data_IF_163820315692
#
_entry.id   IF_163820315692
#
_cell.length_a   1.000
_cell.length_b   1.000
_cell.length_c   1.000
_cell.angle_alpha   90.00
_cell.angle_beta   90.00
_cell.angle_gamma   90.00
#
_symmetry.space_group_name_H-M   'P 1'
#
loop_
_entity.id
_entity.type
_entity.pdbx_description
1 polymer ?
#
# COMPACT_ATOMS: atom_id res chain seq x y z
N UNK A 1 -12.53 2.39 -11.00
CA UNK A 1 -11.02 1.27 -10.27
C UNK A 1 -11.74 -0.13 -9.46
N UNK A 2 -10.77 -0.26 -9.15
CA UNK A 2 -11.25 -1.85 -8.49
C UNK A 2 -10.59 -1.78 -6.84
N UNK A 3 -11.58 -2.31 -6.01
CA UNK A 3 -10.56 -1.91 -4.50
C UNK A 3 -11.02 -3.54 -3.81
N UNK A 4 -10.08 -3.83 -3.07
CA UNK A 4 -10.10 -5.08 -2.12
C UNK A 4 -10.04 -4.97 -0.75
N UNK A 5 -11.29 -5.53 0.19
CA UNK A 5 -10.98 -5.26 0.71
C UNK A 5 -10.66 -6.05 2.03
N UNK A 6 -9.89 -6.00 2.93
CA UNK A 6 -9.17 -6.86 4.01
C UNK A 6 -9.70 -6.47 5.60
N UNK A 7 -9.95 -7.34 6.05
CA UNK A 7 -10.59 -7.73 7.59
C UNK A 7 -10.23 -8.57 8.22
N UNK A 8 -10.25 -8.59 9.46
CA UNK A 8 -10.32 -9.99 10.64
C UNK A 8 -11.84 -10.72 10.20
N UNK A 9 -11.05 -11.75 9.70
CA UNK A 9 -11.99 -13.26 8.95
C UNK A 9 -12.07 -14.06 10.53
N UNK A 10 -13.53 -14.45 10.65
CA UNK A 10 -14.09 -15.60 11.14
C UNK A 10 -13.45 -16.84 10.62
N UNK A 11 -12.75 -17.88 11.56
CA UNK A 11 -12.36 -18.86 10.56
C UNK A 11 -13.82 -19.83 9.45
N UNK A 12 -13.64 -19.53 8.58
CA UNK A 12 -14.06 -20.15 7.56
C UNK A 12 -14.17 -21.57 7.42
N UNK A 13 -12.98 -22.34 7.57
CA UNK A 13 -12.57 -23.63 7.59
C UNK A 13 -12.34 -24.27 6.60
N UNK A 14 -11.54 -25.14 6.26
CA UNK A 14 -10.88 -25.54 4.98
C UNK A 14 -11.72 -25.55 3.67
N UNK A 15 -12.75 -25.79 3.82
CA UNK A 15 -13.53 -25.71 2.42
C UNK A 15 -13.71 -24.14 2.21
N UNK A 16 -13.47 -23.35 2.09
CA UNK A 16 -13.37 -21.47 2.00
C UNK A 16 -11.83 -21.77 1.21
N UNK A 17 -12.16 -20.76 -0.10
CA UNK A 17 -11.41 -20.06 -1.07
C UNK A 17 -10.44 -19.86 -1.03
N UNK A 18 -8.96 -19.87 -0.90
CA UNK A 18 -8.01 -18.98 -0.62
C UNK A 18 -7.51 -18.02 -1.38
N UNK A 19 -7.52 -16.70 -0.90
CA UNK A 19 -7.29 -15.56 -2.06
C UNK A 19 -6.48 -15.70 -2.89
N UNK A 20 -6.35 -15.32 -4.31
CA UNK A 20 -4.98 -15.33 -4.79
C UNK A 20 -4.17 -13.84 -4.61
N UNK A 21 -3.35 -13.71 -4.73
CA UNK A 21 -2.18 -12.52 -4.25
C UNK A 21 -2.54 -11.32 -5.72
N UNK A 22 -2.94 -12.19 -6.72
CA UNK A 22 -3.13 -11.57 -7.99
C UNK A 22 -4.49 -12.60 -8.61
N UNK A 23 -5.55 -11.61 -8.97
CA UNK A 23 -6.42 -12.11 -9.81
C UNK A 23 -5.54 -12.87 -10.98
N UNK A 24 -6.48 -14.04 -11.50
CA UNK A 24 -6.23 -14.57 -12.37
C UNK A 24 -5.60 -14.09 -13.85
N UNK A 25 -6.34 -13.40 -14.31
CA UNK A 25 -6.51 -12.37 -15.60
C UNK A 25 -5.38 -11.44 -15.80
N UNK A 26 -5.31 -10.83 -14.41
CA UNK A 26 -4.17 -10.06 -13.74
C UNK A 26 -2.84 -10.41 -13.80
N UNK A 27 -2.78 -11.90 -12.95
CA UNK A 27 -1.78 -12.31 -13.07
C UNK A 27 -1.32 -12.85 -14.47
N UNK A 28 -1.85 -13.50 -15.55
CA UNK A 28 -1.49 -13.53 -16.93
C UNK A 28 -1.19 -12.24 -17.81
N UNK A 29 -1.42 -10.69 -17.06
CA UNK A 29 -1.08 -9.62 -18.34
C UNK A 29 0.13 -9.20 -17.47
N UNK A 30 0.33 -9.67 -16.13
CA UNK A 30 1.94 -9.23 -15.55
C UNK A 30 2.38 -10.23 -15.94
N UNK A 31 2.57 -11.30 -15.87
CA UNK A 31 3.09 -12.42 -16.93
C UNK A 31 4.27 -11.89 -18.14
N UNK A 32 2.88 -11.30 -18.83
CA UNK A 32 3.51 -10.94 -20.26
C UNK A 32 3.69 -9.39 -20.17
N UNK A 33 3.46 -8.74 -19.87
CA UNK A 33 4.04 -7.27 -19.54
C UNK A 33 4.90 -6.75 -18.39
N UNK A 34 4.70 -6.92 -17.15
CA UNK A 34 5.66 -6.52 -16.24
C UNK A 34 6.73 -7.35 -15.70
N UNK A 35 6.91 -8.83 -16.09
CA UNK A 35 7.80 -9.69 -15.82
C UNK A 35 8.58 -9.27 -16.75
N UNK A 36 8.53 -9.12 -17.68
CA UNK A 36 9.88 -9.28 -18.42
C UNK A 36 10.73 -8.10 -18.65
N UNK A 37 10.50 -6.84 -17.93
CA UNK A 37 11.83 -5.61 -17.95
C UNK A 37 11.84 -6.09 -16.69
N UNK A 38 11.54 -6.45 -15.56
CA UNK A 38 12.00 -7.14 -14.50
C UNK A 38 12.90 -8.52 -14.68
N UNK A 39 13.54 -8.47 -16.27
CA UNK A 39 14.49 -9.86 -16.18
C UNK A 39 13.87 -11.29 -15.96
N UNK A 40 12.54 -11.10 -15.78
CA UNK A 40 12.00 -12.55 -15.70
C UNK A 40 10.89 -13.03 -17.18
N UNK A 41 11.39 -14.01 -17.37
CA UNK A 41 11.06 -14.57 -18.99
C UNK A 41 9.24 -14.70 -18.54
N UNK A 42 8.38 -14.57 -19.67
CA UNK A 42 7.17 -15.11 -19.87
C UNK A 42 6.96 -16.84 -19.41
N UNK A 43 5.85 -16.82 -18.90
CA UNK A 43 5.89 -18.31 -18.13
C UNK A 43 7.00 -19.01 -17.49
N UNK A 44 8.27 -18.12 -17.13
CA UNK A 44 8.93 -18.91 -15.82
C UNK A 44 8.11 -18.51 -14.68
N UNK A 45 7.12 -17.49 -14.56
CA UNK A 45 6.26 -17.60 -13.11
C UNK A 45 5.15 -18.10 -13.21
N UNK A 46 4.63 -19.01 -12.30
CA UNK A 46 3.18 -18.78 -12.16
C UNK A 46 2.74 -17.92 -11.38
N UNK A 47 2.69 -16.54 -11.49
CA UNK A 47 1.99 -15.33 -10.58
C UNK A 47 0.54 -15.95 -10.22
N UNK A 48 0.04 -16.70 -10.99
CA UNK A 48 -1.67 -16.79 -10.63
C UNK A 48 -1.38 -18.10 -9.13
N UNK A 49 -0.66 -18.40 -9.11
CA UNK A 49 0.11 -19.47 -8.21
C UNK A 49 0.30 -19.00 -6.77
N UNK A 50 0.32 -17.69 -5.97
CA UNK A 50 0.88 -16.62 -5.40
C UNK A 50 -0.46 -16.98 -4.62
N UNK A 51 -0.35 -17.47 -3.33
CA UNK A 51 -1.19 -17.43 -2.43
C UNK A 51 -1.27 -16.44 -1.22
N UNK A 52 -2.25 -15.89 -0.74
CA UNK A 52 -2.60 -15.29 0.42
C UNK A 52 -3.02 -16.33 1.53
N UNK A 53 -2.91 -15.30 2.59
CA UNK A 53 -3.52 -16.26 4.02
C UNK A 53 -4.98 -15.93 4.31
N UNK A 54 -5.45 -15.13 2.92
CA UNK A 54 -6.76 -14.64 3.52
C UNK A 54 -7.59 -15.46 2.55
N UNK A 55 -8.97 -15.12 3.15
CA UNK A 55 -10.12 -16.24 2.60
C UNK A 55 -11.31 -15.43 1.51
N UNK A 56 -11.41 -15.49 0.65
CA UNK A 56 -12.54 -14.80 0.04
C UNK A 56 -14.09 -14.83 0.16
N UNK A 57 -14.46 -13.98 0.24
CA UNK A 57 -16.28 -13.62 0.75
C UNK A 57 -15.95 -13.80 2.55
N UNK A 58 -15.33 -14.40 3.04
CA UNK A 58 -15.28 -14.63 4.74
C UNK A 58 -16.17 -13.70 5.69
N UNK A 59 -16.86 -14.77 6.24
CA UNK A 59 -17.78 -13.71 7.45
C UNK A 59 -16.38 -12.76 8.30
N UNK A 60 -16.94 -11.48 8.66
CA UNK A 60 -16.15 -10.96 9.35
C UNK A 60 -15.95 -11.53 10.89
N UNK A 61 -15.32 -11.60 11.60
CA UNK A 61 -15.16 -11.63 12.92
C UNK A 61 -15.49 -10.95 13.81
N UNK A 62 -16.84 -11.57 14.69
CA UNK A 62 -17.45 -10.65 15.42
C UNK A 62 -16.82 -10.09 16.58
N UNK A 63 -15.71 -10.34 16.97
CA UNK A 63 -15.19 -10.33 18.44
C UNK A 63 -14.10 -8.92 17.64
N UNK A 64 -14.02 -8.89 16.40
CA UNK A 64 -13.25 -7.54 16.07
C UNK A 64 -13.55 -6.21 16.17
N UNK A 65 -15.30 -6.17 16.68
CA UNK A 65 -15.64 -5.12 16.99
C UNK A 65 -15.59 -4.29 15.55
N UNK A 66 -15.90 -2.95 15.80
CA UNK A 66 -15.61 -1.77 14.90
C UNK A 66 -14.15 -1.51 14.59
N UNK A 67 -14.20 -1.79 13.03
CA UNK A 67 -12.74 -1.80 12.68
C UNK A 67 -12.35 -0.01 11.62
N UNK A 68 -11.17 -0.34 12.54
CA UNK A 68 -10.25 1.02 12.18
C UNK A 68 -9.96 0.97 10.49
N UNK A 69 -9.99 2.23 9.78
CA UNK A 69 -9.86 2.32 8.57
C UNK A 69 -8.91 2.59 7.82
N UNK A 70 -7.86 1.57 7.18
CA UNK A 70 -6.65 2.37 6.34
C UNK A 70 -6.70 2.05 4.74
N UNK A 71 -6.78 2.98 4.57
CA UNK A 71 -7.01 3.33 3.08
C UNK A 71 -5.44 2.84 2.42
N UNK A 72 -5.07 2.11 1.42
CA UNK A 72 -3.73 1.93 0.91
C UNK A 72 -3.65 1.70 -0.81
N UNK A 73 -2.82 2.74 -0.92
CA UNK A 73 -2.33 2.82 -2.54
C UNK A 73 -0.88 2.54 -2.80
N UNK A 74 -1.00 1.98 -3.41
CA UNK A 74 0.32 1.62 -4.41
C UNK A 74 1.42 2.27 -5.16
N UNK A 75 2.48 2.22 -5.84
CA UNK A 75 3.10 3.27 -6.55
C UNK A 75 3.00 3.39 -7.71
N UNK A 76 3.33 4.56 -8.72
CA UNK A 76 2.63 4.61 -9.87
C UNK A 76 2.85 3.71 -10.70
N UNK A 77 2.04 3.06 -11.58
CA UNK A 77 1.96 2.00 -12.70
C UNK A 77 1.32 0.89 -11.59
N UNK A 78 1.73 0.65 -9.78
CA UNK A 78 1.62 -0.57 -9.34
C UNK A 78 0.16 -0.73 -9.29
N UNK A 79 0.11 -2.18 -9.16
CA UNK A 79 -1.26 -3.15 -9.17
C UNK A 79 -2.21 -2.77 -7.76
N UNK A 80 -2.82 -2.97 -7.01
CA UNK A 80 -3.25 -3.00 -5.27
C UNK A 80 -2.89 -4.26 -4.71
N UNK A 81 -2.44 -5.36 -5.49
CA UNK A 81 -1.79 -6.77 -4.98
C UNK A 81 -0.36 -6.63 -4.31
N UNK A 82 0.28 -5.67 -4.77
CA UNK A 82 2.15 -5.48 -4.55
C UNK A 82 2.47 -5.00 -3.13
N UNK A 83 1.07 -4.89 -2.41
CA UNK A 83 0.86 -4.56 -0.44
C UNK A 83 0.47 -5.47 -0.09
N UNK A 84 0.31 -6.53 -0.58
CA UNK A 84 -0.43 -7.93 0.15
C UNK A 84 -0.07 -7.91 1.44
N UNK A 85 1.68 -8.05 1.90
CA UNK A 85 2.66 -8.47 2.81
C UNK A 85 2.01 -7.82 3.72
N UNK A 86 1.69 -6.19 3.83
CA UNK A 86 1.67 -5.50 5.13
C UNK A 86 0.17 -5.23 5.06
N UNK A 87 -0.84 -5.11 4.11
CA UNK A 87 -2.02 -5.68 4.73
C UNK A 87 -2.58 -6.76 4.63
N UNK A 88 -2.59 -7.99 4.48
CA UNK A 88 -2.56 -8.51 5.57
C UNK A 88 -2.07 -8.81 6.98
N UNK A 89 -1.18 -8.31 7.22
CA UNK A 89 -0.94 -8.24 8.59
C UNK A 89 -1.39 -7.00 9.40
N UNK A 90 -2.30 -5.69 8.87
CA UNK A 90 -2.98 -4.83 9.54
C UNK A 90 -4.34 -5.38 9.68
N UNK A 91 -5.08 -6.58 8.55
CA UNK A 91 -6.04 -7.07 8.29
C UNK A 91 -6.18 -8.15 9.79
N UNK A 92 -4.70 -8.86 9.81
CA UNK A 92 -4.93 -9.71 11.11
C UNK A 92 -4.86 -8.87 12.23
N UNK A 93 -4.75 -7.71 12.70
CA UNK A 93 -4.28 -6.79 14.01
C UNK A 93 -5.81 -5.99 14.26
N UNK A 94 -6.88 -5.98 12.96
CA UNK A 94 -8.19 -5.52 13.19
C UNK A 94 -8.44 -4.35 12.82
N UNK A 95 -7.61 -4.36 11.63
CA UNK A 95 -8.21 -3.28 10.30
C UNK A 95 -8.86 -3.60 9.55
N UNK A 96 -9.61 -2.54 8.77
CA UNK A 96 -10.25 -2.80 7.60
C UNK A 96 -9.21 -2.25 6.66
N UNK A 97 -8.70 -2.66 5.81
CA UNK A 97 -8.01 -2.35 5.05
C UNK A 97 -8.21 -1.97 3.45
N UNK A 98 -8.25 -1.17 2.60
CA UNK A 98 -8.58 -0.81 1.76
C UNK A 98 -7.49 -0.33 0.32
N UNK A 99 -7.80 -1.87 -0.15
CA UNK A 99 -6.69 -1.37 -1.36
C UNK A 99 -7.34 -1.00 -2.67
N UNK A 100 -6.17 -0.34 -3.76
CA UNK A 100 -7.20 0.30 -4.60
C UNK A 100 -6.36 0.25 -5.86
N UNK A 101 -7.08 -0.29 -6.78
CA UNK A 101 -6.38 0.08 -7.75
C UNK A 101 -6.50 0.85 -8.99
N UNK A 102 -6.17 1.75 -9.20
CA UNK A 102 -6.37 3.25 -10.10
C UNK A 102 -6.38 2.98 -11.78
N UNK A 103 -7.34 2.67 -12.41
CA UNK A 103 -8.07 2.30 -13.92
C UNK A 103 -7.00 3.49 -14.42
N UNK A 104 -6.49 2.41 -15.49
CA UNK A 104 -6.11 3.82 -16.47
C UNK A 104 -4.31 3.56 -16.19
N UNK A 105 -4.30 3.66 -14.78
CA UNK A 105 -2.99 3.81 -14.41
C UNK A 105 -1.86 2.69 -14.16
N UNK A 106 -2.65 2.19 -13.29
CA UNK A 106 -2.18 0.43 -12.61
C UNK A 106 -1.95 0.27 -13.98
N UNK A 107 -1.12 -0.90 -14.16
CA UNK A 107 -0.23 -2.09 -14.96
C UNK A 107 -1.39 -2.73 -15.90
N UNK A 108 -2.14 -3.18 -14.72
CA UNK A 108 -3.53 -3.95 -15.20
C UNK A 108 -4.45 -4.23 -14.18
N UNK A 109 -5.74 -4.12 -14.15
CA UNK A 109 -6.84 -3.99 -13.24
C UNK A 109 -7.64 -5.08 -13.94
N UNK A 110 -7.85 -6.23 -13.30
CA UNK A 110 -9.05 -6.99 -13.61
C UNK A 110 -10.36 -6.74 -12.79
N UNK A 111 -11.46 -6.61 -13.85
CA UNK A 111 -12.64 -6.13 -12.95
C UNK A 111 -13.85 -8.05 -13.70
N UNK A 112 -14.50 -8.04 -12.38
CA UNK A 112 -15.73 -8.88 -12.73
C UNK A 112 -16.51 -9.37 -13.72
N UNK A 113 -16.71 -10.44 -14.11
CA UNK A 113 -16.72 -10.98 -15.44
C UNK A 113 -15.59 -11.12 -16.46
N UNK A 114 -14.46 -11.00 -15.98
CA UNK A 114 -13.36 -11.58 -16.96
C UNK A 114 -12.79 -10.10 -17.32
N UNK A 115 -13.05 -8.85 -17.42
CA UNK A 115 -12.60 -7.49 -18.49
C UNK A 115 -11.28 -7.35 -17.75
N UNK A 116 -10.27 -6.96 -18.41
CA UNK A 116 -8.93 -6.85 -17.86
C UNK A 116 -8.75 -5.27 -18.31
N UNK A 117 -8.64 -4.01 -17.35
CA UNK A 117 -8.05 -2.72 -18.44
C UNK A 117 -6.85 -2.63 -17.83
N UNK A 118 -6.02 -1.91 -18.55
CA UNK A 118 -4.25 -1.96 -18.70
C UNK A 118 -4.21 -0.07 -18.32
N UNK A 119 -3.36 0.35 -18.32
CA UNK A 119 -2.61 1.39 -18.24
C UNK A 119 -2.42 1.91 -19.33
N UNK A 120 -2.55 3.51 -19.52
CA UNK A 120 -2.83 4.18 -21.14
C UNK A 120 -1.28 4.32 -21.30
N UNK A 121 -1.17 3.95 -22.73
CA UNK A 121 0.44 4.44 -23.17
C UNK A 121 0.94 5.24 -22.40
N UNK A 122 2.49 5.33 -21.70
CA UNK A 122 3.25 6.29 -21.83
C UNK A 122 3.53 7.09 -22.86
N UNK A 123 3.90 8.50 -22.92
CA UNK A 123 4.79 9.51 -23.95
C UNK A 123 5.77 8.65 -24.55
N UNK A 124 6.19 9.13 -25.59
CA UNK A 124 7.29 8.19 -26.44
C UNK A 124 8.56 9.24 -25.67
N UNK A 125 8.50 10.28 -25.29
CA UNK A 125 9.55 10.44 -24.86
C UNK A 125 9.50 11.22 -23.10
N UNK A 126 9.65 10.35 -22.40
CA UNK A 126 9.75 10.79 -21.22
C UNK A 126 10.88 11.15 -20.57
N UNK A 127 10.75 12.86 -20.75
CA UNK A 127 11.31 14.04 -19.80
C UNK A 127 11.24 14.17 -18.35
N UNK A 128 12.07 14.80 -17.61
CA UNK A 128 11.60 15.20 -16.44
C UNK A 128 10.34 15.99 -16.34
N UNK A 129 9.86 16.69 -17.06
CA UNK A 129 8.97 17.60 -17.03
C UNK A 129 7.17 16.74 -17.24
N UNK A 130 7.86 16.03 -18.48
CA UNK A 130 6.93 15.40 -19.49
C UNK A 130 6.38 14.06 -17.72
N UNK A 131 7.22 13.67 -16.83
CA UNK A 131 6.79 12.73 -15.68
C UNK A 131 6.80 13.80 -14.98
N UNK A 132 6.87 14.63 -14.38
CA UNK A 132 6.27 15.65 -13.43
C UNK A 132 4.85 15.91 -13.66
N UNK A 133 4.51 16.14 -15.19
CA UNK A 133 3.23 16.03 -15.07
C UNK A 133 2.60 15.07 -15.55
N UNK A 134 2.80 13.96 -16.04
CA UNK A 134 2.19 12.96 -15.61
C UNK A 134 1.76 12.39 -14.17
N UNK A 135 2.81 12.26 -13.25
CA UNK A 135 2.74 12.20 -11.72
C UNK A 135 1.77 13.29 -11.24
N UNK A 136 1.96 14.43 -11.60
CA UNK A 136 0.98 15.33 -10.74
C UNK A 136 -0.61 14.84 -11.87
N UNK A 137 -0.39 14.80 -12.75
CA UNK A 137 -2.41 14.16 -13.28
C UNK A 137 -2.74 12.94 -12.61
N UNK A 138 -1.31 12.01 -12.59
CA UNK A 138 -2.36 10.97 -11.61
C UNK A 138 -2.45 10.92 -10.21
N UNK A 139 -1.34 11.60 -9.23
CA UNK A 139 -2.07 11.87 -7.33
C UNK A 139 -3.43 12.72 -7.69
N UNK A 140 -3.56 13.83 -8.77
CA UNK A 140 -5.02 14.13 -8.72
C UNK A 140 -6.35 13.54 -8.57
N UNK A 141 -5.66 12.40 -9.85
CA UNK A 141 -6.98 11.35 -10.26
C UNK A 141 -7.03 10.52 -8.99
N UNK A 142 -5.82 9.94 -8.52
CA UNK A 142 -5.89 8.92 -7.00
C UNK A 142 -6.18 9.61 -5.88
N UNK A 143 -6.24 10.83 -5.56
CA UNK A 143 -6.71 11.61 -4.60
C UNK A 143 -8.27 12.06 -4.06
N UNK A 144 -8.67 11.96 -5.68
CA UNK A 144 -10.27 11.91 -6.07
C UNK A 144 -10.77 10.56 -5.69
N UNK A 145 -10.27 9.30 -6.36
CA UNK A 145 -10.65 8.66 -6.13
C UNK A 145 -10.73 7.89 -5.38
N UNK A 146 -9.31 8.15 -3.80
CA UNK A 146 -9.13 7.74 -2.56
C UNK A 146 -10.81 8.50 -1.58
N UNK A 147 -10.57 9.48 -2.23
CA UNK A 147 -11.95 10.49 -1.65
C UNK A 147 -12.91 9.62 -1.73
N UNK A 148 -13.62 9.64 -3.32
CA UNK A 148 -14.74 8.62 -3.54
C UNK A 148 -14.75 7.07 -2.84
N UNK A 149 -13.89 6.48 -2.78
CA UNK A 149 -13.56 5.16 -1.84
C UNK A 149 -13.87 5.09 -0.40
N UNK A 150 -13.31 6.37 0.12
CA UNK A 150 -13.41 6.76 1.83
C UNK A 150 -15.09 6.74 1.47
N UNK A 151 -15.76 7.85 0.96
CA UNK A 151 -17.19 8.08 0.93
C UNK A 151 -17.91 6.67 0.75
N UNK A 152 -17.81 5.99 0.14
CA UNK A 152 -18.20 4.30 -0.07
C UNK A 152 -17.91 3.32 1.21
N UNK A 153 -17.35 3.64 1.92
CA UNK A 153 -16.63 2.68 3.06
C UNK A 153 -17.21 3.88 4.32
N UNK A 154 -17.26 5.00 4.38
CA UNK A 154 -18.63 5.07 5.28
C UNK A 154 -19.91 5.17 4.54
N UNK A 155 -20.59 4.74 3.76
CA UNK A 155 -21.71 4.34 3.55
C UNK A 155 -22.05 3.10 4.15
N UNK A 156 -20.83 2.21 3.92
CA UNK A 156 -21.16 0.89 4.10
C UNK A 156 -20.58 1.17 6.25
N UNK A 157 -20.04 1.97 6.29
CA UNK A 157 -19.94 2.03 7.71
C UNK A 157 -21.18 2.42 8.68
N UNK A 158 -22.11 3.03 7.80
CA UNK A 158 -23.40 3.45 8.32
C UNK A 158 -24.47 2.27 7.89
N UNK A 159 -24.01 1.32 7.53
CA UNK A 159 -24.58 -0.01 7.23
C UNK A 159 -25.83 0.36 6.12
N UNK A 160 -25.12 1.47 5.26
CA UNK A 160 -25.64 1.16 4.01
C UNK A 160 -25.22 -0.12 2.68
N UNK A 161 -26.30 -0.18 1.79
CA UNK A 161 -25.75 -1.40 0.52
C UNK A 161 -24.84 -0.36 -0.42
N UNK A 162 -23.88 -0.45 -1.13
CA UNK A 162 -22.93 -0.26 -1.84
C UNK A 162 -23.30 -0.08 -2.67
N UNK A 163 -24.44 -0.82 -3.36
CA UNK A 163 -25.24 -1.18 -4.24
C UNK A 163 -24.59 -2.57 -5.62
N UNK A 164 -25.02 -2.70 -6.85
CA UNK A 164 -25.15 -3.88 -7.41
C UNK A 164 -23.25 -4.15 -7.56
N UNK A 165 -22.63 -3.08 -7.83
CA UNK A 165 -21.17 -2.87 -8.27
C UNK A 165 -20.58 -4.01 -7.06
N UNK A 166 -21.12 -3.55 -6.00
CA UNK A 166 -19.96 -4.12 -4.62
C UNK A 166 -19.98 -5.67 -5.04
N UNK A 167 -21.23 -6.40 -5.53
CA UNK A 167 -21.25 -7.84 -5.26
C UNK A 167 -21.78 -7.95 -4.01
N UNK A 168 -22.37 -9.26 -3.47
CA UNK A 168 -22.88 -9.88 -2.47
C UNK A 168 -21.87 -9.54 -1.00
N UNK A 169 -22.21 -8.96 -0.49
CA UNK A 169 -20.78 -8.22 0.62
C UNK A 169 -20.94 -9.22 1.66
N UNK A 170 -19.58 -9.74 2.35
CA UNK A 170 -19.14 -11.17 3.34
C UNK A 170 -20.29 -10.29 4.33
N UNK A 171 -20.91 -11.42 5.20
CA UNK A 171 -21.47 -11.15 6.41
C UNK A 171 -20.93 -10.46 7.79
N UNK A 172 -21.28 -9.58 8.40
CA UNK A 172 -20.60 -8.59 9.41
C UNK A 172 -20.05 -7.68 8.94
N UNK A 173 -19.13 -7.53 7.60
CA UNK A 173 -18.95 -6.37 6.84
C UNK A 173 -19.94 -5.15 6.94
N UNK A 174 -21.09 -4.76 6.89
CA UNK A 174 -21.80 -4.07 6.52
C UNK A 174 -22.16 -3.35 8.29
N UNK A 175 -21.56 -2.18 8.44
CA UNK A 175 -21.51 -1.28 9.48
C UNK A 175 -20.16 -1.73 10.50
N UNK A 176 -19.38 -2.36 9.87
CA UNK A 176 -17.79 -2.65 10.52
C UNK A 176 -17.27 -1.35 10.43
N UNK A 177 -17.07 -0.71 9.65
CA UNK A 177 -16.02 0.62 9.37
C UNK A 177 -16.00 1.26 10.37
N UNK A 178 -14.96 2.28 10.94
CA UNK A 178 -14.81 2.62 12.08
C UNK A 178 -14.83 4.26 10.95
N UNK A 179 -15.13 5.40 10.78
CA UNK A 179 -14.91 5.99 9.87
C UNK A 179 -14.39 7.12 10.99
N UNK A 180 -14.19 7.51 12.83
CA UNK A 180 -13.94 8.08 13.60
C UNK A 180 -12.31 7.76 13.37
N UNK A 181 -11.70 6.67 13.13
CA UNK A 181 -9.84 6.09 12.49
C UNK A 181 -9.76 5.64 11.59
N UNK A 182 -9.46 6.76 11.01
CA UNK A 182 -9.02 6.57 8.92
C UNK A 182 -7.49 6.76 9.22
N UNK A 183 -6.46 6.17 8.61
CA UNK A 183 -5.16 5.79 8.29
C UNK A 183 -5.02 6.35 7.01
N UNK A 184 -4.19 6.53 6.39
CA UNK A 184 -3.78 6.60 4.81
C UNK A 184 -2.49 6.00 4.73
N UNK A 185 -2.01 4.98 3.93
CA UNK A 185 -1.11 4.71 3.37
C UNK A 185 -0.38 4.26 2.51
N UNK A 186 0.27 4.52 1.93
CA UNK A 186 1.21 4.28 0.44
C UNK A 186 2.37 4.08 0.10
N UNK A 187 2.58 3.72 -1.24
CA UNK A 187 4.11 3.43 -1.66
C UNK A 187 4.46 4.50 -2.37
N UNK A 188 5.78 5.22 -3.16
CA UNK A 188 5.90 6.10 -3.99
C UNK A 188 4.97 6.75 -4.17
N UNK A 189 4.20 7.15 -4.91
CA UNK A 189 3.33 8.06 -5.44
C UNK A 189 1.99 7.95 -4.73
N UNK A 190 1.30 6.32 -4.28
CA UNK A 190 0.70 6.40 -3.08
C UNK A 190 0.87 6.85 -2.10
N UNK A 191 2.06 6.71 -1.25
CA UNK A 191 2.23 7.33 -0.25
C UNK A 191 2.30 9.08 -0.22
N UNK A 192 2.98 10.10 -1.34
CA UNK A 192 2.84 11.22 -1.70
C UNK A 192 0.66 11.72 -2.02
N UNK A 193 0.42 10.78 -2.21
CA UNK A 193 -1.11 10.52 -2.29
C UNK A 193 -1.76 10.54 -0.51
N UNK A 194 -1.60 9.80 0.11
CA UNK A 194 -1.65 9.10 1.29
C UNK A 194 -1.40 10.92 2.12
N UNK A 195 -0.23 11.24 1.80
CA UNK A 195 -0.17 12.29 2.78
C UNK A 195 -1.09 14.42 2.03
N UNK A 196 -1.45 13.81 1.05
CA UNK A 196 -2.52 15.15 0.53
C UNK A 196 -3.64 14.33 1.22
N UNK A 197 -4.19 13.58 1.07
CA UNK A 197 -5.43 13.20 1.53
C UNK A 197 -5.25 12.78 2.90
N UNK A 198 -4.07 12.87 3.92
CA UNK A 198 -4.12 13.69 5.26
C UNK A 198 -4.29 14.79 5.75
N UNK A 199 -3.73 16.14 4.61
CA UNK A 199 -3.98 17.31 4.60
C UNK A 199 -5.33 17.45 4.59
N UNK A 200 -6.06 17.20 2.93
CA UNK A 200 -7.00 17.70 2.53
C UNK A 200 -8.40 17.15 3.35
N UNK A 201 -8.48 16.09 3.76
CA UNK A 201 -9.53 15.34 4.33
C UNK A 201 -9.66 15.54 5.70
N UNK A 202 -10.73 15.76 6.64
CA UNK A 202 -10.51 15.74 7.68
C UNK A 202 -10.72 14.76 8.44
N UNK A 203 -11.84 13.48 7.65
CA UNK A 203 -11.37 12.33 8.33
C UNK A 203 -10.44 11.39 8.60
N UNK A 204 -9.08 11.72 7.66
CA UNK A 204 -7.77 11.01 7.68
C UNK A 204 -7.20 11.75 9.29
N UNK A 205 -6.92 10.78 9.83
CA UNK A 205 -6.13 10.64 10.73
C UNK A 205 -4.15 10.66 11.62
N UNK A 206 -4.47 9.87 10.25
CA UNK A 206 -2.74 9.49 10.71
C UNK A 206 -2.48 9.19 9.05
N UNK A 207 -1.11 9.58 8.56
CA UNK A 207 -0.46 8.68 7.21
C UNK A 207 1.04 8.28 7.34
N UNK A 208 1.02 7.30 6.65
CA UNK A 208 2.06 6.70 5.97
C UNK A 208 2.79 6.81 5.13
N UNK A 209 3.71 7.44 4.08
CA UNK A 209 4.16 7.28 2.80
C UNK A 209 5.85 6.37 3.35
N UNK A 210 5.89 5.54 2.38
CA UNK A 210 6.58 4.37 1.80
C UNK A 210 7.69 4.48 0.85
N UNK A 211 9.01 5.70 1.04
CA UNK A 211 9.64 6.18 -0.28
C UNK A 211 9.04 7.01 -1.38
N UNK A 212 7.84 7.85 -0.94
CA UNK A 212 7.87 8.40 -2.05
C UNK A 212 8.06 10.08 -1.85
N UNK A 213 8.59 10.28 -3.21
CA UNK A 213 8.09 11.95 -3.30
C UNK A 213 7.24 12.57 -3.19
N UNK A 214 6.92 13.94 -2.83
CA UNK A 214 6.20 14.33 -2.77
C UNK A 214 5.36 15.04 -3.79
N UNK A 215 4.49 15.19 -4.24
CA UNK A 215 3.91 15.75 -5.54
C UNK A 215 2.49 16.42 -4.85
N UNK A 216 2.69 17.89 -5.50
CA UNK A 216 1.33 18.91 -5.20
C UNK A 216 1.72 19.91 -4.02
N UNK A 217 0.51 20.23 -3.87
CA UNK A 217 0.72 21.54 -2.61
C UNK A 217 1.41 20.66 -1.35
N UNK A 218 0.63 19.11 -0.72
CA UNK A 218 1.36 18.75 0.53
C UNK A 218 3.18 19.17 0.77
N UNK A 219 3.55 18.82 -0.64
CA UNK A 219 4.97 18.95 -0.53
C UNK A 219 5.45 20.38 0.02
N UNK A 220 4.92 21.28 0.22
CA UNK A 220 5.11 22.68 0.72
C UNK A 220 4.46 23.04 1.98
N UNK A 221 3.30 22.58 1.98
CA UNK A 221 2.46 22.42 2.93
C UNK A 221 2.71 22.09 4.42
N UNK A 222 2.97 20.31 4.22
CA UNK A 222 3.20 19.55 5.20
C UNK A 222 1.49 19.38 5.67
N UNK A 223 1.78 18.48 7.08
CA UNK A 223 0.72 18.07 7.73
C UNK A 223 0.71 18.46 8.96
N UNK A 224 -0.37 18.19 9.97
CA UNK A 224 -0.81 18.92 10.82
C UNK A 224 -1.00 17.83 11.79
N UNK A 225 -1.85 16.14 10.79
CA UNK A 225 -1.90 15.44 11.62
C UNK A 225 -0.16 14.39 12.25
N UNK A 226 -0.33 13.44 12.46
CA UNK A 226 0.72 12.54 12.93
C UNK A 226 1.21 11.58 11.56
N UNK A 227 2.44 11.73 10.83
CA UNK A 227 2.95 10.89 10.05
C UNK A 227 4.25 10.49 9.91
N UNK A 228 4.13 9.39 9.11
CA UNK A 228 5.44 8.37 9.28
C UNK A 228 6.09 8.40 7.94
N UNK A 229 7.23 9.31 7.68
CA UNK A 229 8.04 9.07 6.82
C UNK A 229 9.34 7.37 6.87
N UNK A 230 9.29 6.27 5.33
CA UNK A 230 10.03 5.84 5.29
C UNK A 230 10.76 5.24 4.63
N UNK A 231 12.23 5.60 4.49
CA UNK A 231 13.07 5.43 3.44
C UNK A 231 13.96 3.97 3.17
N UNK A 232 13.66 4.50 1.68
CA UNK A 232 15.08 3.13 1.25
C UNK A 232 16.31 4.16 1.38
N UNK A 233 17.79 3.08 1.55
CA UNK A 233 18.69 3.65 1.97
C UNK A 233 19.39 4.98 1.01
N UNK A 234 18.89 5.28 0.14
CA UNK A 234 19.56 5.85 -0.76
C UNK A 234 18.38 7.72 -0.75
N UNK A 235 16.94 7.03 -0.45
CA UNK A 235 16.62 8.05 -0.29
C UNK A 235 16.35 8.96 1.63
N UNK A 236 16.89 10.62 1.07
CA UNK A 236 17.31 11.38 2.53
C UNK A 236 16.55 13.04 2.14
N UNK A 237 16.23 13.41 3.53
CA UNK A 237 15.50 14.70 3.12
C UNK A 237 16.90 15.41 2.58
N UNK A 238 18.37 14.91 2.60
CA UNK A 238 19.30 16.38 1.88
C UNK A 238 19.16 15.79 0.44
N UNK A 239 19.08 14.80 -0.46
CA UNK A 239 18.71 14.67 -1.59
C UNK A 239 17.50 14.58 -2.11
N UNK A 240 16.25 14.58 -1.21
CA UNK A 240 15.00 15.07 -2.21
C UNK A 240 14.18 16.10 -1.02
N UNK A 241 14.36 17.02 -2.22
CA UNK A 241 13.77 18.16 -1.89
C UNK A 241 12.60 18.34 -1.32
N UNK A 242 11.68 17.70 -1.86
CA UNK A 242 10.47 17.81 -1.42
C UNK A 242 10.11 17.04 -0.21
N UNK A 243 11.13 15.83 0.24
CA UNK A 243 10.66 15.63 1.61
C UNK A 243 11.11 16.39 2.68
N UNK A 244 12.35 17.54 2.41
CA UNK A 244 12.70 18.49 3.24
C UNK A 244 11.35 18.98 3.44
N UNK A 245 10.93 20.06 2.09
CA UNK A 245 10.43 20.85 2.68
C UNK A 245 8.66 20.77 3.63
N UNK A 246 8.13 19.20 3.27
CA UNK A 246 7.54 18.74 3.66
C UNK A 246 7.29 18.07 5.06
N UNK A 247 8.51 18.24 5.94
CA UNK A 247 8.99 17.70 6.87
C UNK A 247 9.45 18.99 7.39
N UNK A 248 9.98 20.34 6.84
CA UNK A 248 9.74 21.64 7.51
C UNK A 248 8.90 22.01 7.82
N UNK A 249 7.83 21.77 6.89
CA UNK A 249 6.19 22.42 6.66
C UNK A 249 5.45 21.47 7.64
N UNK A 250 5.84 20.37 8.52
CA UNK A 250 4.99 19.58 9.15
C UNK A 250 5.15 20.15 10.43
N UNK A 251 3.38 20.01 11.00
CA UNK A 251 3.40 20.34 12.55
C UNK A 251 3.09 19.46 13.83
N UNK A 252 2.69 18.26 12.97
CA UNK A 252 2.19 17.12 13.60
C UNK A 252 3.01 16.24 14.20
N UNK A 253 2.34 15.04 14.97
CA UNK A 253 3.53 14.17 15.30
C UNK A 253 4.49 13.25 14.10
N UNK A 254 5.64 13.45 13.74
CA UNK A 254 6.30 12.91 12.69
C UNK A 254 7.74 12.44 12.98
N UNK A 255 8.08 11.27 12.45
CA UNK A 255 8.84 10.41 12.22
C UNK A 255 10.12 9.74 11.08
N UNK A 256 10.75 9.70 10.67
CA UNK A 256 11.15 9.33 9.57
C UNK A 256 12.04 8.08 9.97
N UNK A 257 11.88 7.45 9.27
CA UNK A 257 12.50 5.65 9.20
C UNK A 257 13.35 5.88 8.13
N UNK A 258 14.52 5.05 8.23
CA UNK A 258 15.36 4.53 7.09
C UNK A 258 15.81 3.03 7.21
N UNK A 259 15.59 2.68 6.23
CA UNK A 259 16.15 0.79 6.24
C UNK A 259 17.36 0.68 5.11
N UNK A 260 18.24 0.49 6.39
CA UNK A 260 19.32 -0.11 5.29
C UNK A 260 19.35 -1.27 4.55
N UNK A 261 20.16 -0.84 3.10
CA UNK A 261 20.12 -1.63 1.87
C UNK A 261 19.07 -2.00 1.50
N UNK A 262 17.99 -1.39 2.11
CA UNK A 262 16.50 -1.23 1.20
C UNK A 262 16.95 -0.45 -0.31
N UNK A 263 15.81 -0.51 -1.37
CA UNK A 263 16.08 -0.24 -2.65
C UNK A 263 14.29 0.18 -2.70
N UNK A 264 13.76 0.77 -3.56
CA UNK A 264 12.67 1.67 -3.66
C UNK A 264 11.25 0.65 -3.43
N UNK A 265 11.69 -0.48 -4.81
CA UNK A 265 10.99 -1.71 -4.38
C UNK A 265 10.81 -2.64 -3.25
N UNK A 266 11.96 -2.37 -2.22
CA UNK A 266 11.48 -2.92 -0.80
C UNK A 266 9.95 -3.06 0.17
N UNK A 267 9.69 -2.00 -0.50
CA UNK A 267 8.44 -1.21 0.39
C UNK A 267 7.09 -2.04 -0.68
N UNK A 268 7.17 -2.79 -1.12
CA UNK A 268 6.48 -4.37 -2.10
C UNK A 268 6.34 -5.47 -1.95
N UNK A 269 5.56 -6.03 -2.42
CA UNK A 269 5.79 -7.71 -2.33
C UNK A 269 6.95 -8.51 -3.41
N UNK A 270 7.50 -7.50 -4.27
CA UNK A 270 8.62 -7.68 -4.88
C UNK A 270 9.61 -8.12 -3.79
N UNK A 271 9.71 -7.30 -2.42
CA UNK A 271 10.68 -7.84 -1.38
C UNK A 271 10.78 -9.31 -1.42
N UNK A 272 9.80 -9.86 -1.03
CA UNK A 272 9.64 -11.00 -0.71
C UNK A 272 9.70 -12.14 -2.00
N UNK A 273 9.33 -11.58 -3.13
CA UNK A 273 9.09 -12.50 -4.65
C UNK A 273 10.45 -12.44 -5.07
N UNK A 274 11.17 -11.50 -5.39
CA UNK A 274 12.07 -11.26 -6.01
C UNK A 274 13.49 -12.56 -6.18
N UNK A 275 13.82 -12.42 -4.50
CA UNK A 275 14.54 -13.64 -4.16
C UNK A 275 14.44 -14.52 -4.17
N UNK A 276 12.77 -14.83 -4.10
CA UNK A 276 12.29 -16.56 -4.33
C UNK A 276 12.72 -16.66 -5.83
N UNK A 277 12.10 -16.04 -6.57
CA UNK A 277 12.41 -16.32 -8.22
C UNK A 277 14.11 -16.52 -8.50
N UNK A 278 14.92 -15.08 -7.99
CA UNK A 278 16.16 -15.73 -8.42
C UNK A 278 16.71 -17.03 -8.07
N UNK A 279 16.23 -17.67 -7.23
CA UNK A 279 17.06 -19.14 -6.92
C UNK A 279 17.00 -19.99 -8.05
N UNK A 280 15.94 -19.68 -9.20
CA UNK A 280 15.48 -20.28 -10.08
C UNK A 280 15.81 -19.77 -11.53
N UNK A 281 15.85 -18.22 -11.34
CA UNK A 281 16.47 -17.18 -12.81
C UNK A 281 17.46 -16.19 -12.21
N UNK A 282 18.49 -16.90 -11.87
CA UNK A 282 19.54 -16.31 -11.18
C UNK A 282 20.09 -14.84 -11.87
N UNK A 283 19.88 -14.37 -12.92
CA UNK A 283 19.86 -13.07 -13.83
C UNK A 283 19.16 -12.27 -13.80
N UNK A 284 18.18 -12.52 -12.57
CA UNK A 284 17.04 -11.49 -11.97
C UNK A 284 17.80 -10.19 -11.34
N UNK A 285 17.97 -9.17 -11.74
CA UNK A 285 18.73 -8.05 -10.73
C UNK A 285 17.95 -7.59 -9.52
N UNK A 286 17.79 -8.84 -8.69
CA UNK A 286 17.16 -8.17 -7.28
C UNK A 286 17.87 -6.99 -6.55
N UNK A 287 18.81 -6.50 -6.43
CA UNK A 287 19.56 -5.83 -5.62
C UNK A 287 18.87 -4.30 -6.53
N UNK A 288 18.77 -4.67 -7.79
CA UNK A 288 18.59 -3.07 -8.46
C UNK A 288 17.12 -2.84 -8.31
N UNK A 289 16.27 -3.90 -7.68
CA UNK A 289 14.82 -3.67 -7.31
C UNK A 289 14.03 -3.57 -5.89
N UNK A 290 15.08 -4.43 -4.94
CA UNK A 290 14.60 -3.97 -3.97
C UNK A 290 15.78 -4.39 -2.91
N UNK A 291 17.06 -3.96 -3.46
CA UNK A 291 18.27 -3.50 -2.61
C UNK A 291 18.90 -5.21 -1.85
N UNK A 292 19.26 -5.18 -1.11
CA UNK A 292 20.50 -5.72 -0.64
C UNK A 292 20.00 -5.80 1.03
N UNK A 293 18.80 -5.62 1.40
CA UNK A 293 18.14 -5.98 3.01
C UNK A 293 18.11 -7.40 3.43
N UNK A 294 18.14 -8.34 4.18
CA UNK A 294 17.53 -9.59 4.19
C UNK A 294 15.69 -9.87 3.80
N UNK A 295 15.13 -10.24 3.19
CA UNK A 295 14.04 -9.78 2.78
C UNK A 295 12.86 -10.44 4.06
N UNK A 296 13.72 -11.56 5.03
CA UNK A 296 12.10 -11.44 6.36
C UNK A 296 12.66 -10.70 7.24
N UNK A 297 14.18 -9.78 7.16
CA UNK A 297 14.31 -8.84 7.91
C UNK A 297 13.31 -7.62 7.48
N UNK A 298 12.99 -7.73 6.48
CA UNK A 298 12.65 -5.88 5.91
C UNK A 298 11.24 -5.87 5.57
N UNK A 299 10.32 -7.44 5.52
CA UNK A 299 8.93 -7.42 5.78
C UNK A 299 8.80 -6.79 7.10
N UNK A 300 9.51 -7.83 8.43
CA UNK A 300 9.41 -8.44 9.46
C UNK A 300 9.33 -6.50 10.33
N UNK A 301 10.18 -5.92 9.93
CA UNK A 301 10.75 -4.35 10.31
C UNK A 301 9.33 -3.72 9.65
N UNK A 302 9.18 -3.51 8.27
CA UNK A 302 7.85 -2.75 7.57
C UNK A 302 6.54 -3.35 8.75
N UNK A 303 6.27 -4.49 8.76
CA UNK A 303 4.97 -5.00 9.41
C UNK A 303 4.75 -4.32 10.73
N UNK A 304 6.05 -4.44 11.63
CA UNK A 304 6.19 -3.32 13.06
C UNK A 304 6.30 -2.34 13.20
N UNK A 305 6.86 -1.58 11.87
CA UNK A 305 6.46 -0.01 12.32
C UNK A 305 5.09 0.66 12.36
N UNK A 306 5.19 -0.32 10.89
CA UNK A 306 3.46 0.01 10.38
C UNK A 306 2.68 -0.04 11.04
N UNK A 307 2.56 -1.23 11.90
CA UNK A 307 1.33 -1.53 12.60
C UNK A 307 1.53 -0.57 14.02
N UNK A 308 2.51 -0.71 14.54
CA UNK A 308 3.11 0.51 15.69
C UNK A 308 2.54 1.30 15.49
N UNK A 309 2.59 2.34 14.53
CA UNK A 309 2.13 3.62 14.28
C UNK A 309 0.36 3.53 13.41
N UNK A 310 0.39 2.99 13.58
CA UNK A 310 -1.17 3.00 13.76
C UNK A 310 -1.72 2.45 14.44
N UNK A 311 -1.36 1.78 15.52
CA UNK A 311 -1.94 1.31 16.72
C UNK A 311 -1.59 2.50 17.33
N UNK A 312 -0.37 2.97 17.51
CA UNK A 312 -0.70 4.17 18.80
C UNK A 312 -1.57 5.53 17.88
N UNK A 313 -1.91 5.83 16.89
CA UNK A 313 -2.49 6.81 16.47
C UNK A 313 -4.40 6.81 15.80
N UNK A 314 -4.37 5.98 15.97
CA UNK A 314 -5.61 5.08 15.35
C UNK A 314 -6.79 4.10 16.71
N UNK A 315 -5.76 3.62 17.57
CA UNK A 315 -6.41 2.76 18.58
C UNK A 315 -5.62 3.05 20.15
N UNK A 316 -5.10 4.39 20.03
CA UNK A 316 -4.23 4.89 21.44
C UNK A 316 -3.33 4.20 22.39
N UNK A 317 -2.48 2.98 21.51
CA UNK A 317 -1.78 1.72 22.25
C UNK A 317 -0.42 2.37 21.90
N UNK A 318 0.22 2.57 23.26
CA UNK A 318 1.33 3.16 23.41
C UNK A 318 2.21 2.17 22.69
N UNK A 319 3.38 2.55 21.93
CA UNK A 319 4.79 2.05 22.37
C UNK A 319 5.87 2.68 22.36
N UNK A 320 7.06 1.70 22.73
CA UNK A 320 8.26 2.32 22.45
C UNK A 320 9.40 2.27 21.54
N UNK A 321 8.78 1.74 20.17
CA UNK A 321 9.48 1.52 19.19
C UNK A 321 9.94 2.78 18.23
N UNK A 322 9.25 3.81 18.72
CA UNK A 322 9.80 5.57 17.79
C UNK A 322 10.45 5.99 18.93
N UNK A 323 10.94 5.68 20.01
CA UNK A 323 11.60 6.26 21.47
C UNK A 323 13.35 5.91 21.16
N UNK A 324 13.63 5.20 20.80
CA UNK A 324 15.10 4.63 20.28
C UNK A 324 15.41 3.63 18.94
N UNK A 325 16.29 3.21 18.76
CA UNK A 325 16.76 2.04 17.51
C UNK A 325 16.36 1.11 18.34
N UNK A 326 15.33 -0.43 17.45
CA UNK A 326 14.97 -1.67 18.08
C UNK A 326 15.95 -2.63 17.48
N UNK A 327 17.02 -2.79 18.47
CA UNK A 327 17.57 -4.15 18.37
C UNK A 327 17.08 -5.36 17.25
N UNK A 328 15.73 -5.70 17.79
CA UNK A 328 14.69 -6.66 16.60
C UNK A 328 14.45 -6.49 15.30
N UNK A 329 15.16 -4.97 14.72
CA UNK A 329 15.14 -4.45 13.92
C UNK A 329 16.37 -3.70 13.27
N UNK A 330 17.66 -4.23 13.23
CA UNK A 330 19.05 -3.64 12.86
C UNK A 330 18.92 -2.55 11.98
N UNK A 331 18.36 -3.28 10.98
CA UNK A 331 18.36 -2.28 9.41
C UNK A 331 17.58 -0.93 9.64
N UNK A 332 16.71 -0.72 10.92
CA UNK A 332 16.35 0.30 11.01
C UNK A 332 16.49 1.27 11.53
N UNK A 333 16.69 2.68 10.73
CA UNK A 333 17.86 3.72 11.46
C UNK A 333 16.38 4.63 12.17
N UNK A 334 16.26 5.21 13.19
CA UNK A 334 15.30 6.50 13.40
C UNK A 334 16.05 8.01 13.02
N UNK A 335 15.88 8.72 11.93
CA UNK A 335 16.47 9.71 11.72
C UNK A 335 15.58 10.93 12.19
N UNK A 336 16.75 11.63 12.55
CA UNK A 336 15.70 12.93 13.99
C UNK A 336 15.25 14.27 12.75
#
# INVERSE_FOLDING_TARGET
MMVSLWYPAKDAGQASVIAPQMAPLAAADWDRHSGPPMGIPKGAVDWAATRTHARVGAPVDPRAGKLPVVLFGSGDGGPRSLGTALVEDLAARGYLVVTVDFTYEADQVEFPGGRVVRALPLPDKLTPQVIAKLLARHSRARLADMRYVLDRIAELGRGRDLGEDAGRLPAGLRGAPDLTRVGALGQSLGGSVAAQLAHDDPRVDAGVNLDGSYTGPVAKTGVAKPFMQVAAQAHTRANEPTWKSFWDASTGWKRELRFAGAAHGSFTDLQAMLPQIATKLPKVPVADFVGTIDPARSVSAQRAYIAAFFDLHLNDKPTRLFDAPDPRHPDVSLIP
#
